data_IF_176572223032
#
_entry.id   IF_176572223032
#
_cell.length_a   1.000
_cell.length_b   1.000
_cell.length_c   1.000
_cell.angle_alpha   90.00
_cell.angle_beta   90.00
_cell.angle_gamma   90.00
#
_symmetry.space_group_name_H-M   'P 1'
#
loop_
_entity.id
_entity.type
_entity.pdbx_description
1 polymer ?
#
# COMPACT_ATOMS: atom_id res chain seq x y z
N UNK A 1 14.37 -0.98 12.61
CA UNK A 1 14.44 0.16 11.46
C UNK A 1 14.21 -0.55 10.47
N UNK A 2 12.83 -0.63 9.85
CA UNK A 2 12.35 -1.25 8.34
C UNK A 2 12.69 -0.25 7.60
N UNK A 3 13.60 -0.70 6.30
CA UNK A 3 14.21 0.09 5.17
C UNK A 3 15.58 -0.63 5.12
N UNK A 4 16.02 -0.94 3.96
CA UNK A 4 17.39 -1.21 3.41
C UNK A 4 17.65 -1.37 2.05
N UNK A 5 18.92 -0.90 0.99
CA UNK A 5 19.06 -1.09 -0.18
C UNK A 5 19.85 -2.35 0.01
N UNK A 6 19.72 -3.46 -1.25
CA UNK A 6 20.64 -3.88 -1.60
C UNK A 6 21.58 -3.51 -2.88
N UNK A 7 22.51 -3.28 -3.30
CA UNK A 7 23.19 -3.23 -4.29
C UNK A 7 23.70 -4.48 -5.22
N UNK A 8 22.95 -4.71 -6.20
CA UNK A 8 23.77 -6.02 -7.31
C UNK A 8 24.99 -5.81 -7.53
N UNK A 9 26.09 -6.45 -8.08
CA UNK A 9 27.57 -6.67 -7.72
C UNK A 9 27.23 -5.75 -9.33
N UNK A 10 28.56 -4.38 -9.15
CA UNK A 10 28.86 -4.03 -10.64
C UNK A 10 27.98 -2.71 -10.55
N UNK A 11 27.04 -2.04 -9.51
CA UNK A 11 26.15 -1.43 -9.26
C UNK A 11 24.98 -1.43 -10.27
N UNK A 12 24.62 -2.26 -11.01
CA UNK A 12 23.94 -2.20 -12.58
C UNK A 12 22.09 -2.02 -11.77
N UNK A 13 21.75 -2.46 -10.91
CA UNK A 13 20.68 -2.18 -10.15
C UNK A 13 20.55 -2.01 -8.45
N UNK A 14 19.47 -1.37 -7.87
CA UNK A 14 19.46 -1.69 -6.55
C UNK A 14 18.39 -1.78 -6.18
N UNK A 15 17.98 -2.86 -5.27
CA UNK A 15 16.72 -3.02 -4.81
C UNK A 15 16.81 -2.61 -3.17
N UNK A 16 15.64 -1.74 -3.21
CA UNK A 16 15.33 -1.07 -1.91
C UNK A 16 14.23 -1.22 -1.42
N UNK A 17 14.00 -2.03 0.23
CA UNK A 17 12.72 -1.80 0.51
C UNK A 17 12.45 -0.72 1.47
N UNK A 18 11.86 0.37 1.25
CA UNK A 18 11.05 1.88 1.70
C UNK A 18 10.56 1.65 2.93
N UNK A 19 9.54 1.50 2.84
CA UNK A 19 8.77 1.06 3.78
C UNK A 19 7.25 0.34 3.99
N UNK A 20 7.00 -0.05 4.58
CA UNK A 20 5.75 -0.86 5.18
C UNK A 20 4.43 0.46 5.19
N UNK A 21 3.33 -0.66 4.88
CA UNK A 21 2.15 0.24 4.98
C UNK A 21 1.62 0.34 5.77
N UNK A 22 1.99 -0.09 6.86
CA UNK A 22 1.21 0.11 8.33
C UNK A 22 2.03 0.17 9.66
N UNK A 23 1.77 1.73 10.14
CA UNK A 23 2.47 1.56 11.52
C UNK A 23 1.51 1.49 12.83
N UNK A 24 0.13 1.88 12.98
CA UNK A 24 -0.50 1.34 14.06
C UNK A 24 -0.95 0.31 14.05
N UNK A 25 -1.29 -0.15 15.58
CA UNK A 25 -1.08 -1.61 15.77
C UNK A 25 -1.80 -1.77 17.25
N UNK A 26 -2.54 -2.66 17.28
CA UNK A 26 -3.49 -3.27 18.64
C UNK A 26 -3.13 -4.16 18.88
N UNK A 27 -2.99 -4.26 20.63
CA UNK A 27 -2.86 -5.45 21.57
C UNK A 27 -3.67 -6.60 22.06
N UNK A 28 -3.15 -7.81 21.76
CA UNK A 28 -4.86 -8.86 22.10
C UNK A 28 -3.04 -9.70 23.04
N UNK A 29 -3.76 -10.24 24.37
CA UNK A 29 -3.61 -11.04 25.63
C UNK A 29 -4.38 -12.06 25.25
N UNK A 30 -3.75 -13.36 25.07
CA UNK A 30 -4.30 -14.42 25.28
C UNK A 30 -3.70 -15.32 26.84
N UNK A 31 -4.64 -15.47 27.90
CA UNK A 31 -3.37 -15.80 29.03
C UNK A 31 -4.96 -16.57 30.34
N UNK A 32 -3.97 -17.58 31.18
CA UNK A 32 -4.84 -17.90 31.92
C UNK A 32 -5.29 -16.59 33.15
N UNK A 33 -5.92 -16.52 33.44
CA UNK A 33 -6.87 -15.94 34.82
C UNK A 33 -7.35 -16.63 35.53
N UNK A 34 -7.42 -16.06 36.63
CA UNK A 34 -7.91 -16.63 38.01
C UNK A 34 -8.47 -15.81 38.26
N UNK A 35 -9.99 -16.24 39.30
CA UNK A 35 -10.91 -14.91 40.07
C UNK A 35 -11.69 -14.02 39.09
N UNK A 36 -12.06 -15.03 37.89
CA UNK A 36 -12.88 -14.46 36.99
C UNK A 36 -14.70 -14.76 37.61
N UNK A 37 -15.48 -13.59 37.58
CA UNK A 37 -16.82 -13.90 38.07
C UNK A 37 -17.72 -14.19 36.68
N UNK A 38 -18.18 -15.73 36.42
CA UNK A 38 -18.66 -16.05 35.70
C UNK A 38 -20.33 -16.21 36.24
N UNK A 39 -20.65 -15.96 37.50
CA UNK A 39 -21.91 -16.03 38.50
C UNK A 39 -23.41 -15.42 37.61
N UNK A 40 -22.94 -14.67 36.92
CA UNK A 40 -23.80 -13.49 36.38
C UNK A 40 -24.14 -13.92 34.99
N UNK A 41 -23.59 -15.20 34.32
CA UNK A 41 -24.05 -15.91 33.69
C UNK A 41 -25.54 -16.56 32.65
N UNK A 42 -25.93 -16.88 34.21
CA UNK A 42 -27.37 -18.08 33.86
C UNK A 42 -26.97 -19.51 33.81
N UNK A 43 -25.41 -19.63 33.43
CA UNK A 43 -25.15 -21.25 33.04
C UNK A 43 -24.62 -21.84 34.45
N UNK A 44 -24.67 -20.95 35.61
CA UNK A 44 -23.88 -22.39 36.73
C UNK A 44 -22.53 -22.22 36.85
N UNK A 45 -22.03 -21.29 36.50
CA UNK A 45 -20.15 -21.16 36.33
C UNK A 45 -20.48 -20.03 37.80
N UNK A 46 -19.62 -20.29 38.46
CA UNK A 46 -18.84 -19.64 40.09
C UNK A 46 -18.46 -17.86 40.01
N UNK A 47 -18.13 -17.49 40.76
CA UNK A 47 -17.63 -15.91 41.30
C UNK A 47 -15.75 -16.61 41.42
N UNK A 48 -15.29 -17.14 40.96
CA UNK A 48 -13.78 -17.38 40.74
C UNK A 48 -13.86 -18.20 40.43
N UNK A 49 -13.86 -18.09 38.78
CA UNK A 49 -13.65 -19.18 37.84
C UNK A 49 -12.14 -18.81 37.56
N UNK A 50 -11.41 -20.01 36.81
CA UNK A 50 -10.17 -19.91 36.34
C UNK A 50 -10.62 -20.02 34.55
N UNK A 51 -10.02 -19.38 33.79
CA UNK A 51 -10.47 -19.23 32.45
C UNK A 51 -9.61 -18.76 31.67
N UNK A 52 -8.93 -19.23 29.97
CA UNK A 52 -8.75 -18.66 29.53
C UNK A 52 -9.04 -17.38 28.60
N UNK A 53 -8.61 -16.04 29.13
CA UNK A 53 -8.97 -14.65 29.22
C UNK A 53 -8.36 -14.32 27.75
N UNK A 54 -9.28 -13.61 26.89
CA UNK A 54 -8.30 -13.08 25.18
C UNK A 54 -9.10 -11.53 25.79
N UNK A 55 -8.22 -10.75 26.06
CA UNK A 55 -8.54 -9.22 25.74
C UNK A 55 -7.73 -8.43 25.07
N UNK A 56 -8.56 -7.35 24.51
CA UNK A 56 -8.16 -6.17 23.74
C UNK A 56 -7.68 -5.13 24.08
N UNK A 57 -6.97 -4.22 23.35
CA UNK A 57 -6.49 -3.11 23.91
C UNK A 57 -7.19 -1.70 22.80
N UNK A 58 -8.13 -2.35 21.98
CA UNK A 58 -9.08 -1.89 21.21
C UNK A 58 -10.02 -1.69 21.76
N UNK A 59 -10.66 -0.79 21.84
CA UNK A 59 -12.47 -0.54 22.00
C UNK A 59 -13.18 -1.55 21.62
N UNK A 60 -13.78 -2.60 21.66
CA UNK A 60 -14.44 -3.49 20.71
C UNK A 60 -13.57 -4.13 20.21
N UNK A 61 -12.20 -4.21 20.28
CA UNK A 61 -11.43 -5.03 19.66
C UNK A 61 -11.98 -7.01 18.70
N UNK A 62 -12.86 -7.33 19.92
CA UNK A 62 -13.66 -8.37 19.76
C UNK A 62 -15.03 -8.92 19.05
N UNK A 63 -15.12 -9.34 18.23
CA UNK A 63 -16.12 -9.88 18.08
C UNK A 63 -16.51 -11.38 18.13
N UNK A 64 -17.77 -11.66 18.57
CA UNK A 64 -18.22 -13.33 18.39
C UNK A 64 -18.93 -13.26 16.85
N UNK A 65 -18.63 -14.66 16.63
CA UNK A 65 -19.01 -15.17 15.44
C UNK A 65 -21.12 -14.99 15.57
N UNK A 66 -21.14 -15.42 14.25
CA UNK A 66 -22.82 -14.94 14.37
C UNK A 66 -23.39 -16.07 15.07
N UNK A 67 -22.90 -17.58 14.94
CA UNK A 67 -23.81 -18.63 15.87
C UNK A 67 -23.61 -18.61 17.38
N UNK A 68 -22.71 -17.39 17.68
CA UNK A 68 -22.69 -16.53 19.03
C UNK A 68 -23.33 -15.44 19.25
N UNK A 69 -23.95 -14.79 18.24
CA UNK A 69 -24.82 -13.52 18.59
C UNK A 69 -24.23 -12.16 18.03
N UNK A 70 -23.20 -12.35 17.66
CA UNK A 70 -22.31 -11.12 17.19
C UNK A 70 -22.24 -9.82 18.17
N UNK A 71 -21.80 -10.49 19.13
CA UNK A 71 -21.23 -9.70 20.39
C UNK A 71 -20.24 -8.91 20.02
N UNK A 72 -19.88 -7.43 20.24
CA UNK A 72 -18.67 -6.90 20.02
C UNK A 72 -18.12 -7.01 22.31
N UNK A 73 -17.50 -6.77 21.97
CA UNK A 73 -16.41 -6.98 23.08
C UNK A 73 -15.04 -6.69 23.41
N UNK A 74 -14.20 -6.10 24.62
CA UNK A 74 -13.16 -5.88 24.49
C UNK A 74 -12.51 -7.78 25.01
N UNK A 75 -13.48 -8.51 25.77
CA UNK A 75 -12.91 -9.34 26.39
C UNK A 75 -13.53 -11.11 26.23
N UNK A 76 -13.23 -11.82 26.05
CA UNK A 76 -13.37 -13.45 25.54
C UNK A 76 -13.09 -14.03 26.86
N UNK A 77 -13.87 -14.77 27.08
CA UNK A 77 -13.34 -15.75 28.14
C UNK A 77 -13.97 -17.30 27.55
N UNK A 78 -12.57 -18.45 27.86
CA UNK A 78 -13.10 -19.46 27.76
C UNK A 78 -12.72 -20.07 29.44
N UNK A 79 -14.25 -20.71 29.65
CA UNK A 79 -13.40 -21.40 30.51
C UNK A 79 -14.37 -23.27 30.10
N UNK A 80 -13.49 -24.11 30.91
CA UNK A 80 -13.27 -25.55 30.58
C UNK A 80 -14.56 -26.00 32.32
N UNK A 81 -15.07 -26.49 30.94
CA UNK A 81 -16.58 -27.37 32.00
C UNK A 81 -16.59 -29.43 31.29
N UNK A 82 -16.21 -30.30 32.19
CA UNK A 82 -16.13 -31.38 31.56
C UNK A 82 -17.41 -32.17 31.41
N UNK A 83 -18.14 -31.08 31.93
CA UNK A 83 -19.79 -31.92 32.12
C UNK A 83 -20.52 -31.89 30.98
N UNK A 84 -20.09 -30.58 30.39
CA UNK A 84 -20.76 -29.77 29.02
C UNK A 84 -20.43 -30.71 28.12
N UNK A 85 -21.29 -30.80 26.57
CA UNK A 85 -21.08 -31.40 25.35
C UNK A 85 -19.77 -30.65 24.79
N UNK A 86 -19.64 -29.69 24.67
CA UNK A 86 -18.28 -29.17 24.23
C UNK A 86 -17.35 -28.90 25.24
N UNK A 87 -17.21 -29.36 26.32
CA UNK A 87 -16.41 -29.06 27.03
C UNK A 87 -15.64 -27.63 27.54
N UNK A 88 -15.80 -26.61 26.50
CA UNK A 88 -15.61 -25.02 26.38
C UNK A 88 -16.61 -24.82 26.45
N UNK A 89 -16.91 -23.34 27.53
CA UNK A 89 -17.99 -22.45 27.40
C UNK A 89 -17.71 -21.01 27.08
N UNK A 90 -18.10 -20.69 25.90
CA UNK A 90 -17.62 -18.89 25.58
C UNK A 90 -18.32 -18.25 26.49
N UNK A 91 -18.13 -17.17 26.67
CA UNK A 91 -18.31 -15.85 27.54
C UNK A 91 -17.48 -14.92 27.20
N UNK A 92 -18.32 -13.09 27.17
CA UNK A 92 -17.87 -12.22 27.04
C UNK A 92 -18.24 -11.47 28.07
N UNK A 93 -17.62 -10.51 28.01
CA UNK A 93 -18.22 -9.42 28.90
C UNK A 93 -18.91 -8.30 28.26
N UNK A 94 -19.50 -7.96 28.62
CA UNK A 94 -20.98 -6.73 27.87
C UNK A 94 -20.28 -5.52 28.10
N UNK A 95 -20.27 -4.71 27.21
CA UNK A 95 -20.11 -3.27 27.39
C UNK A 95 -20.97 -2.34 27.74
N UNK A 96 -22.28 -2.67 28.41
CA UNK A 96 -23.29 -2.05 28.77
C UNK A 96 -23.14 -2.44 30.61
N UNK A 97 -23.01 -3.41 31.08
CA UNK A 97 -22.65 -4.01 32.33
C UNK A 97 -21.87 -4.38 32.91
N UNK A 98 -20.78 -4.63 31.79
CA UNK A 98 -19.53 -5.07 32.34
C UNK A 98 -19.55 -6.43 33.15
N UNK A 99 -20.72 -7.14 32.90
CA UNK A 99 -21.00 -8.33 33.83
C UNK A 99 -20.18 -9.44 32.25
N UNK A 100 -19.92 -10.58 32.71
CA UNK A 100 -19.55 -12.00 31.87
C UNK A 100 -21.47 -12.72 31.52
N UNK A 101 -21.00 -12.45 30.23
CA UNK A 101 -22.81 -13.14 29.80
C UNK A 101 -21.93 -14.63 29.17
N UNK A 102 -22.97 -15.61 28.72
CA UNK A 102 -22.64 -16.90 28.61
C UNK A 102 -23.15 -16.44 26.76
N UNK A 103 -22.46 -16.75 25.71
CA UNK A 103 -22.48 -16.89 24.25
C UNK A 103 -22.96 -18.34 24.36
N UNK A 104 -22.60 -19.53 24.21
CA UNK A 104 -22.80 -20.49 24.28
C UNK A 104 -21.28 -21.27 24.01
N UNK A 105 -21.77 -22.70 24.04
CA UNK A 105 -20.64 -23.47 23.79
C UNK A 105 -19.93 -24.58 22.67
N UNK A 106 -18.49 -24.34 22.84
CA UNK A 106 -17.39 -24.65 22.06
C UNK A 106 -17.24 -25.83 21.56
N UNK A 107 -17.47 -26.11 20.36
CA UNK A 107 -16.98 -27.29 19.68
C UNK A 107 -16.00 -27.46 18.18
N UNK A 108 -14.86 -27.37 18.63
CA UNK A 108 -13.65 -27.42 17.54
C UNK A 108 -14.42 -26.61 16.38
N UNK A 109 -14.86 -25.06 16.76
CA UNK A 109 -15.27 -24.11 15.82
C UNK A 109 -14.42 -22.63 16.08
N UNK A 110 -14.84 -22.21 14.78
CA UNK A 110 -14.44 -20.46 14.94
C UNK A 110 -15.71 -19.82 15.87
N UNK A 111 -15.64 -18.96 16.63
CA UNK A 111 -16.04 -18.50 17.79
C UNK A 111 -15.91 -16.95 17.77
N UNK A 112 -14.90 -16.77 17.43
CA UNK A 112 -14.49 -14.94 17.30
C UNK A 112 -13.94 -14.64 16.26
N UNK A 113 -13.44 -13.33 15.88
CA UNK A 113 -12.66 -12.47 14.97
C UNK A 113 -11.94 -11.36 15.75
N UNK A 114 -11.04 -10.94 15.24
CA UNK A 114 -10.33 -9.56 15.93
C UNK A 114 -11.28 -8.49 14.57
N UNK A 115 -11.22 -7.29 15.63
CA UNK A 115 -12.16 -6.08 14.75
C UNK A 115 -11.06 -5.10 15.16
N UNK A 116 -10.22 -4.54 14.01
CA UNK A 116 -9.71 -3.38 14.42
C UNK A 116 -9.28 -3.19 13.05
N UNK A 117 -10.01 -1.74 13.01
CA UNK A 117 -9.91 -0.69 11.84
C UNK A 117 -9.66 -1.31 10.28
N UNK A 118 -9.19 -2.02 9.72
CA UNK A 118 -9.46 -2.91 8.12
C UNK A 118 -9.15 -3.98 8.31
N UNK A 119 -8.19 -4.73 9.04
CA UNK A 119 -8.39 -5.99 10.35
C UNK A 119 -9.37 -5.71 10.59
N UNK A 120 -10.51 -6.51 10.42
CA UNK A 120 -11.58 -6.83 10.61
C UNK A 120 -12.61 -8.02 10.23
N UNK A 121 -13.61 -8.49 10.56
CA UNK A 121 -14.45 -9.63 10.18
C UNK A 121 -13.78 -10.46 9.97
N UNK A 122 -13.26 -11.53 8.51
CA UNK A 122 -12.65 -12.02 8.36
C UNK A 122 -11.77 -12.61 8.45
N UNK A 123 -10.70 -11.20 8.36
CA UNK A 123 -9.16 -11.31 8.41
C UNK A 123 -8.51 -12.20 9.39
N UNK A 124 -8.57 -11.90 10.72
CA UNK A 124 -7.77 -12.85 11.57
C UNK A 124 -9.36 -13.51 12.68
N UNK A 125 -9.22 -14.99 12.48
CA UNK A 125 -10.47 -15.86 13.45
C UNK A 125 -9.33 -16.28 14.48
N UNK A 126 -9.93 -15.98 15.22
CA UNK A 126 -10.10 -17.48 16.57
C UNK A 126 -11.03 -18.30 16.34
N UNK A 127 -10.44 -19.91 16.58
CA UNK A 127 -10.91 -21.07 16.45
C UNK A 127 -10.30 -21.94 17.26
N UNK A 128 -11.43 -22.82 18.15
CA UNK A 128 -10.82 -23.76 18.88
C UNK A 128 -10.58 -25.18 17.70
N UNK A 129 -9.28 -25.89 18.48
CA UNK A 129 -9.07 -27.74 17.61
C UNK A 129 -8.75 -28.10 18.61
N UNK A 130 -8.69 -30.18 18.31
CA UNK A 130 -7.93 -30.44 19.06
C UNK A 130 -8.20 -30.77 20.35
N UNK A 131 -9.48 -30.43 20.95
CA UNK A 131 -10.15 -30.78 22.16
C UNK A 131 -9.98 -31.90 22.70
N UNK A 132 -9.34 -32.20 23.92
CA UNK A 132 -9.07 -33.54 24.39
C UNK A 132 -9.60 -33.07 26.00
N UNK A 133 -9.34 -34.65 26.69
CA UNK A 133 -9.85 -33.95 28.53
C UNK A 133 -8.58 -33.18 28.52
N UNK A 134 -7.44 -33.32 28.29
CA UNK A 134 -6.36 -32.52 28.85
C UNK A 134 -5.88 -31.18 28.55
N UNK A 135 -5.86 -30.90 27.34
CA UNK A 135 -5.30 -29.71 26.59
C UNK A 135 -6.28 -29.63 25.14
N UNK A 136 -6.35 -28.54 24.73
CA UNK A 136 -7.36 -28.09 23.81
C UNK A 136 -6.02 -26.86 22.39
N UNK A 137 -6.12 -27.00 21.82
CA UNK A 137 -5.73 -25.84 21.27
C UNK A 137 -6.55 -25.21 20.27
N UNK A 138 -5.97 -23.30 20.08
CA UNK A 138 -6.52 -22.33 20.41
C UNK A 138 -5.86 -21.67 19.33
N UNK A 139 -6.42 -21.62 17.74
CA UNK A 139 -5.92 -21.09 16.60
C UNK A 139 -6.30 -19.61 15.89
N UNK A 140 -5.27 -18.84 15.66
CA UNK A 140 -5.75 -17.71 14.82
C UNK A 140 -5.82 -17.99 13.66
N UNK A 141 -6.46 -17.95 12.84
CA UNK A 141 -5.97 -18.08 11.63
C UNK A 141 -5.88 -16.53 10.65
N UNK A 142 -5.23 -16.31 9.72
CA UNK A 142 -5.32 -15.31 9.00
C UNK A 142 -5.86 -15.48 7.47
N UNK A 143 -6.45 -14.09 6.95
CA UNK A 143 -6.45 -14.61 5.40
C UNK A 143 -5.63 -14.77 4.54
N UNK A 144 -4.73 -15.13 4.51
CA UNK A 144 -3.40 -15.84 4.24
C UNK A 144 -3.40 -17.05 4.37
N UNK A 145 -3.90 -17.83 4.71
CA UNK A 145 -4.05 -19.44 5.73
C UNK A 145 -3.02 -19.63 6.37
N UNK A 146 -2.52 -18.74 7.13
CA UNK A 146 -1.43 -18.67 7.92
C UNK A 146 -1.96 -18.96 9.26
N UNK A 147 -1.44 -19.94 10.73
CA UNK A 147 -1.88 -19.90 11.42
C UNK A 147 -0.84 -19.79 12.53
N UNK A 148 -1.73 -19.34 13.61
CA UNK A 148 -0.94 -19.32 14.99
C UNK A 148 -1.23 -20.10 16.08
N UNK A 149 -0.84 -20.83 16.28
CA UNK A 149 -1.29 -22.29 17.21
C UNK A 149 -1.02 -21.94 18.68
N UNK A 150 -1.81 -21.77 19.66
CA UNK A 150 -1.34 -21.41 21.15
C UNK A 150 -1.82 -23.10 21.36
N UNK A 151 -1.39 -23.74 22.08
CA UNK A 151 -1.83 -25.40 22.83
C UNK A 151 -1.78 -24.83 24.22
N UNK A 152 -3.13 -24.86 24.69
CA UNK A 152 -3.60 -24.91 26.33
C UNK A 152 -3.53 -26.22 26.99
N UNK A 153 -3.36 -25.99 27.95
CA UNK A 153 -3.33 -27.81 29.07
C UNK A 153 -4.14 -27.69 29.88
N UNK A 154 -5.12 -28.92 30.26
CA UNK A 154 -5.88 -28.49 31.30
C UNK A 154 -5.75 -29.84 32.21
N UNK A 155 -6.16 -28.78 33.55
CA UNK A 155 -5.89 -29.34 34.99
C UNK A 155 -6.78 -29.39 35.31
N UNK A 156 -7.21 -30.33 36.82
CA UNK A 156 -8.92 -30.13 37.85
C UNK A 156 -9.62 -29.39 37.26
N UNK A 157 -10.01 -29.90 35.86
CA UNK A 157 -11.44 -29.37 35.12
C UNK A 157 -11.22 -27.92 35.26
N UNK A 158 -9.97 -27.38 34.90
CA UNK A 158 -9.84 -25.85 34.53
C UNK A 158 -8.65 -25.70 33.32
N UNK A 159 -9.07 -24.56 32.57
CA UNK A 159 -7.83 -24.53 32.08
C UNK A 159 -6.57 -23.83 32.83
N UNK A 160 -5.32 -24.56 32.76
CA UNK A 160 -4.11 -24.44 33.53
C UNK A 160 -2.69 -23.75 33.24
N UNK A 161 -2.40 -23.90 32.28
CA UNK A 161 -1.08 -23.33 31.61
C UNK A 161 -1.05 -23.28 30.01
N UNK A 162 -0.73 -22.11 29.56
CA UNK A 162 0.20 -22.35 28.04
C UNK A 162 1.12 -23.61 28.18
N UNK A 163 1.40 -24.60 27.65
CA UNK A 163 2.32 -25.80 27.31
C UNK A 163 1.67 -26.43 28.58
N UNK A 164 2.70 -27.84 28.44
CA UNK A 164 2.44 -28.58 29.68
C UNK A 164 2.88 -28.67 31.26
N UNK A 165 3.37 -27.42 31.10
CA UNK A 165 4.11 -26.82 32.79
C UNK A 165 3.91 -25.39 32.61
N UNK A 166 3.14 -25.17 34.05
CA UNK A 166 2.58 -23.82 34.08
C UNK A 166 4.01 -22.94 34.08
N UNK A 167 3.86 -21.41 33.96
CA UNK A 167 4.28 -20.37 34.43
C UNK A 167 6.42 -21.32 33.33
N UNK A 168 6.13 -21.78 32.50
CA UNK A 168 7.38 -21.98 31.78
C UNK A 168 7.31 -22.07 30.36
N UNK A 169 8.34 -21.43 29.51
CA UNK A 169 7.86 -21.17 28.27
C UNK A 169 8.61 -22.51 27.33
N UNK A 170 7.72 -23.12 26.78
CA UNK A 170 8.00 -24.22 25.95
C UNK A 170 8.02 -24.48 24.40
N UNK A 171 8.93 -25.26 23.46
CA UNK A 171 8.98 -24.74 22.22
C UNK A 171 7.62 -25.27 21.46
N UNK A 172 6.78 -26.43 22.08
CA UNK A 172 5.76 -27.01 21.17
C UNK A 172 4.44 -25.79 21.86
N UNK A 173 4.45 -25.29 23.02
CA UNK A 173 3.46 -24.72 23.41
C UNK A 173 3.16 -23.18 22.17
N UNK A 174 3.44 -22.56 22.28
CA UNK A 174 3.55 -21.95 20.46
C UNK A 174 3.78 -22.46 19.02
N UNK A 175 3.27 -22.34 17.75
CA UNK A 175 3.78 -22.57 16.96
C UNK A 175 3.22 -21.50 15.19
N UNK A 176 4.13 -21.34 14.69
CA UNK A 176 3.50 -20.53 13.55
C UNK A 176 3.66 -21.29 12.27
N UNK A 177 2.59 -21.97 11.61
CA UNK A 177 2.84 -22.90 10.24
C UNK A 177 3.43 -23.95 10.09
N UNK A 178 3.25 -24.46 11.95
CA UNK A 178 3.76 -25.89 12.56
C UNK A 178 5.06 -25.78 12.84
N UNK A 179 5.89 -24.37 12.73
CA UNK A 179 7.12 -23.88 13.17
C UNK A 179 7.15 -23.61 14.94
N UNK A 180 7.44 -24.34 15.38
CA UNK A 180 8.04 -24.18 16.89
C UNK A 180 8.42 -23.03 17.52
N UNK A 181 7.86 -21.94 18.37
CA UNK A 181 7.95 -20.36 18.20
C UNK A 181 8.27 -19.95 19.61
N UNK A 182 7.65 -21.35 20.55
CA UNK A 182 7.16 -20.41 22.40
C UNK A 182 8.77 -20.16 22.82
N UNK A 183 10.26 -20.61 22.87
CA UNK A 183 11.02 -20.21 23.19
C UNK A 183 11.87 -19.57 22.41
N UNK A 184 10.86 -18.51 21.73
CA UNK A 184 11.71 -17.31 20.58
C UNK A 184 12.22 -16.42 21.59
N UNK A 185 13.00 -15.24 22.20
CA UNK A 185 13.20 -14.46 22.80
C UNK A 185 13.11 -12.63 21.96
N UNK A 186 12.70 -13.00 20.78
CA UNK A 186 12.27 -11.87 20.38
C UNK A 186 11.37 -11.72 19.81
N UNK A 187 10.81 -10.49 19.17
CA UNK A 187 9.26 -10.27 18.52
C UNK A 187 9.34 -10.95 17.21
N UNK A 188 8.46 -12.09 16.55
CA UNK A 188 8.62 -12.40 15.79
C UNK A 188 6.96 -11.90 14.66
N UNK A 189 7.30 -11.64 13.42
CA UNK A 189 6.18 -10.66 12.58
C UNK A 189 5.65 -12.21 11.65
N UNK A 190 4.46 -12.16 11.72
CA UNK A 190 3.93 -12.93 10.88
C UNK A 190 3.82 -12.54 9.51
N UNK A 191 3.46 -13.12 8.10
CA UNK A 191 3.29 -13.16 6.88
C UNK A 191 2.08 -12.13 6.89
N UNK A 192 1.15 -11.80 7.24
CA UNK A 192 0.08 -11.07 7.07
C UNK A 192 0.32 -9.37 7.70
N UNK A 193 1.14 -9.73 8.78
CA UNK A 193 1.93 -8.82 9.46
C UNK A 193 2.05 -8.50 11.29
N UNK A 194 0.87 -9.58 12.26
CA UNK A 194 1.29 -9.39 13.69
C UNK A 194 2.05 -9.70 13.49
N UNK A 195 2.36 -9.31 15.15
CA UNK A 195 3.95 -9.59 15.94
C UNK A 195 3.43 -10.24 16.88
N UNK A 196 3.86 -11.93 17.43
CA UNK A 196 4.00 -12.11 18.19
C UNK A 196 5.49 -11.74 18.88
N UNK A 197 4.83 -11.21 20.12
CA UNK A 197 5.47 -10.30 21.06
C UNK A 197 6.53 -11.17 21.90
N UNK A 198 7.82 -11.52 22.07
CA UNK A 198 8.61 -12.29 22.54
C UNK A 198 7.94 -13.66 23.74
N UNK A 199 7.69 -14.43 22.07
CA UNK A 199 7.06 -16.05 22.77
C UNK A 199 7.87 -16.09 24.38
N UNK A 200 9.10 -16.38 24.47
CA UNK A 200 9.64 -17.12 25.57
C UNK A 200 9.13 -16.31 26.76
N UNK A 201 9.46 -14.87 26.77
CA UNK A 201 9.30 -14.29 28.44
C UNK A 201 7.44 -14.16 28.51
N UNK A 202 6.56 -14.05 27.75
CA UNK A 202 5.47 -14.32 27.83
C UNK A 202 5.01 -15.93 28.22
N UNK A 203 5.61 -16.50 27.42
CA UNK A 203 5.17 -17.98 27.61
C UNK A 203 5.52 -18.54 29.65
N UNK A 204 6.81 -18.22 29.82
CA UNK A 204 6.68 -18.12 31.44
C UNK A 204 5.76 -17.37 32.25
N UNK A 205 4.65 -16.97 31.75
CA UNK A 205 4.05 -16.49 32.20
C UNK A 205 2.38 -16.91 31.76
N UNK A 206 2.47 -17.78 31.09
CA UNK A 206 1.23 -18.55 30.74
C UNK A 206 0.35 -17.59 29.79
N UNK A 207 1.37 -16.76 28.50
CA UNK A 207 0.68 -15.41 28.41
C UNK A 207 0.96 -15.70 26.90
N UNK A 208 0.04 -15.36 25.39
CA UNK A 208 0.34 -14.93 24.30
C UNK A 208 -0.05 -13.53 24.17
N UNK A 209 1.11 -12.80 23.56
CA UNK A 209 0.66 -11.57 23.40
C UNK A 209 0.66 -11.42 21.73
N UNK A 210 -0.08 -10.53 21.21
CA UNK A 210 0.17 -10.42 19.22
C UNK A 210 -0.63 -9.16 19.21
N UNK A 211 0.49 -8.18 18.74
CA UNK A 211 0.32 -7.08 18.13
C UNK A 211 0.02 -6.88 16.93
N UNK A 212 -1.60 -6.60 16.44
CA UNK A 212 -2.28 -6.95 15.40
C UNK A 212 -2.58 -5.18 14.57
N UNK A 213 -1.88 -5.14 13.49
CA UNK A 213 -2.05 -3.89 12.31
C UNK A 213 -3.33 -3.61 12.19
N UNK A 214 -3.04 -2.00 12.17
CA UNK A 214 -4.53 -1.68 11.33
C UNK A 214 -5.17 -2.46 10.14
N UNK A 215 -4.09 -2.93 9.19
CA UNK A 215 -4.12 -3.42 7.98
C UNK A 215 -3.78 -4.61 7.44
N UNK A 216 -3.42 -4.99 6.73
CA UNK A 216 -2.71 -6.15 6.40
C UNK A 216 -0.70 -5.46 6.23
N UNK A 217 -0.04 -5.99 6.79
CA UNK A 217 1.85 -5.06 6.41
C UNK A 217 1.73 -5.50 4.49
N UNK A 218 1.90 -4.50 3.98
CA UNK A 218 2.91 -4.60 2.50
C UNK A 218 4.00 -4.28 2.89
N UNK A 219 5.22 -4.42 1.88
CA UNK A 219 6.51 -3.71 1.65
C UNK A 219 6.35 -3.17 0.68
N UNK A 220 6.94 -1.71 0.52
CA UNK A 220 6.92 -1.09 -0.45
C UNK A 220 8.59 -1.22 -1.34
N UNK A 221 8.64 -2.31 -2.30
CA UNK A 221 9.56 -2.46 -2.79
C UNK A 221 9.94 -1.23 -3.84
N UNK A 222 11.30 -1.22 -4.27
CA UNK A 222 11.48 -0.52 -5.44
C UNK A 222 12.97 -0.82 -5.78
N UNK A 223 12.70 -1.03 -6.91
CA UNK A 223 14.28 -1.39 -7.99
C UNK A 223 14.55 -0.43 -8.56
N UNK A 224 15.96 0.27 -8.66
CA UNK A 224 16.78 0.99 -8.93
C UNK A 224 17.87 0.82 -9.87
N UNK A 225 17.86 1.74 -11.38
CA UNK A 225 18.62 1.34 -12.43
C UNK A 225 19.87 2.19 -11.96
N UNK A 226 21.01 2.34 -13.01
CA UNK A 226 22.42 2.87 -12.38
C UNK A 226 21.68 4.13 -12.10
N UNK A 227 21.71 4.86 -11.33
CA UNK A 227 21.79 6.68 -10.96
C UNK A 227 20.19 6.79 -10.74
N UNK A 228 19.36 6.05 -10.74
CA UNK A 228 17.84 6.56 -10.59
C UNK A 228 17.68 6.80 -9.04
N UNK A 229 16.93 7.77 -9.06
CA UNK A 229 16.40 8.41 -7.76
C UNK A 229 14.97 8.11 -7.28
N UNK A 230 14.55 7.94 -6.17
CA UNK A 230 12.97 7.62 -5.83
C UNK A 230 12.61 8.97 -6.14
N UNK A 231 11.00 8.79 -7.15
CA UNK A 231 10.14 9.92 -6.60
C UNK A 231 9.08 9.32 -5.97
N UNK A 232 9.05 10.25 -4.79
CA UNK A 232 7.74 10.01 -3.78
C UNK A 232 6.54 9.30 -4.07
N UNK A 233 5.94 9.34 -5.45
CA UNK A 233 4.64 9.89 -5.86
C UNK A 233 4.41 8.14 -6.30
N UNK A 234 3.39 7.90 -5.44
CA UNK A 234 2.53 6.24 -5.79
C UNK A 234 2.03 6.90 -7.56
N UNK A 235 2.27 5.57 -8.02
CA UNK A 235 1.71 5.18 -9.56
C UNK A 235 2.15 6.18 -10.31
N UNK A 236 3.51 7.27 -10.50
CA UNK A 236 4.54 7.46 -11.42
C UNK A 236 4.66 6.66 -12.51
N UNK A 237 4.32 6.67 -13.62
CA UNK A 237 4.89 5.98 -14.68
C UNK A 237 6.34 6.62 -15.17
N UNK A 238 6.92 5.80 -14.68
CA UNK A 238 8.72 5.53 -15.14
C UNK A 238 8.49 5.89 -16.58
N UNK A 239 9.16 7.54 -16.75
CA UNK A 239 9.78 7.40 -18.10
C UNK A 239 11.32 7.40 -18.39
N UNK A 240 10.92 5.74 -19.44
CA UNK A 240 12.09 5.13 -19.91
C UNK A 240 12.77 6.22 -20.92
N UNK A 241 13.80 6.78 -20.42
CA UNK A 241 14.96 7.69 -21.49
C UNK A 241 15.08 6.22 -22.70
N UNK A 242 14.09 6.94 -23.98
CA UNK A 242 14.70 5.90 -24.63
C UNK A 242 16.17 7.15 -25.59
N UNK A 243 16.99 6.37 -25.76
CA UNK A 243 18.23 7.02 -26.32
C UNK A 243 17.90 7.06 -28.01
N UNK A 244 17.90 8.61 -28.36
CA UNK A 244 18.20 8.91 -29.85
C UNK A 244 19.39 8.39 -30.32
N UNK A 245 18.85 7.56 -31.19
CA UNK A 245 19.79 6.53 -32.02
C UNK A 245 20.25 6.86 -33.64
N UNK A 246 19.21 8.16 -33.98
CA UNK A 246 19.55 8.15 -35.21
C UNK A 246 19.06 9.61 -35.45
N UNK A 247 20.01 10.19 -36.48
CA UNK A 247 19.81 12.00 -36.53
C UNK A 247 18.22 12.76 -36.37
N UNK A 248 17.70 12.69 -35.58
CA UNK A 248 16.42 13.59 -35.41
C UNK A 248 16.50 14.44 -36.15
N UNK A 249 17.48 15.66 -35.95
CA UNK A 249 17.27 16.91 -36.75
C UNK A 249 17.98 17.19 -38.28
N UNK A 250 17.16 16.97 -39.60
CA UNK A 250 17.16 17.25 -40.70
C UNK A 250 17.00 18.42 -41.12
N UNK A 251 18.18 18.92 -42.02
CA UNK A 251 18.12 20.55 -43.11
C UNK A 251 16.86 20.59 -43.67
N UNK A 252 15.84 21.35 -43.99
CA UNK A 252 14.74 21.91 -44.50
C UNK A 252 14.74 21.46 -46.15
N UNK A 253 16.33 21.35 -46.30
CA UNK A 253 16.57 20.77 -47.91
C UNK A 253 17.08 19.42 -47.86
N UNK A 254 16.65 18.59 -46.86
CA UNK A 254 17.49 17.04 -46.67
C UNK A 254 16.00 16.25 -46.61
N UNK A 255 15.02 16.72 -46.42
CA UNK A 255 13.50 16.49 -46.23
C UNK A 255 12.46 17.10 -47.23
N UNK A 256 11.67 16.07 -48.45
CA UNK A 256 10.93 16.34 -48.52
C UNK A 256 9.59 15.70 -48.15
N UNK A 257 8.47 16.84 -47.52
CA UNK A 257 7.44 16.79 -46.71
C UNK A 257 6.20 15.61 -47.31
N UNK A 258 6.19 15.79 -48.23
CA UNK A 258 5.00 14.51 -49.34
C UNK A 258 5.85 13.23 -48.80
N UNK A 259 7.12 12.47 -48.60
CA UNK A 259 7.29 11.50 -48.46
C UNK A 259 7.22 11.19 -46.49
N UNK A 260 7.69 12.10 -45.85
CA UNK A 260 7.40 12.25 -44.20
C UNK A 260 6.16 11.31 -44.55
N UNK A 261 6.42 10.38 -43.35
CA UNK A 261 4.59 9.29 -43.38
C UNK A 261 4.57 9.58 -41.36
N UNK A 262 5.00 10.87 -41.14
CA UNK A 262 5.02 10.92 -39.41
C UNK A 262 4.46 12.58 -39.30
N UNK A 263 4.01 12.73 -38.46
CA UNK A 263 3.93 14.18 -38.20
C UNK A 263 5.26 14.96 -38.11
N UNK A 264 5.37 16.44 -38.13
CA UNK A 264 6.78 17.04 -38.33
C UNK A 264 6.75 18.18 -37.25
N UNK A 265 7.69 18.41 -36.78
CA UNK A 265 8.02 19.66 -35.82
C UNK A 265 9.20 20.81 -36.71
N UNK A 266 8.87 22.06 -37.31
CA UNK A 266 9.55 22.82 -38.16
C UNK A 266 9.99 23.85 -37.47
N UNK A 267 11.72 23.54 -36.75
CA UNK A 267 12.21 24.49 -36.87
C UNK A 267 12.78 25.89 -37.10
N UNK A 268 12.80 27.10 -36.55
CA UNK A 268 13.19 28.26 -37.33
C UNK A 268 11.72 28.75 -38.35
N UNK A 269 11.80 30.64 -38.45
CA UNK A 269 11.17 31.21 -38.95
C UNK A 269 11.07 30.65 -40.78
N UNK A 270 10.50 31.85 -41.24
CA UNK A 270 9.97 31.46 -43.01
C UNK A 270 11.28 31.98 -43.55
N UNK A 271 11.77 32.95 -43.11
CA UNK A 271 13.23 33.17 -43.58
C UNK A 271 14.07 32.08 -43.72
N UNK A 272 14.15 31.11 -43.03
CA UNK A 272 15.20 30.56 -42.62
C UNK A 272 15.18 28.96 -42.85
N UNK A 273 13.80 28.51 -42.75
CA UNK A 273 13.25 27.26 -43.32
C UNK A 273 12.10 27.55 -44.38
N UNK A 274 12.68 26.26 -45.28
CA UNK A 274 11.82 26.50 -46.49
C UNK A 274 10.25 26.39 -46.23
N UNK A 275 10.18 24.82 -45.34
CA UNK A 275 9.16 24.36 -45.29
C UNK A 275 8.36 25.11 -44.01
N UNK A 276 8.79 25.95 -43.01
CA UNK A 276 7.98 26.78 -42.19
C UNK A 276 7.43 27.80 -43.79
N UNK A 277 8.33 28.18 -44.44
CA UNK A 277 7.43 29.05 -45.48
C UNK A 277 6.19 28.71 -45.94
N UNK A 278 6.09 27.35 -46.35
CA UNK A 278 5.33 26.75 -47.30
C UNK A 278 4.51 26.59 -46.22
N UNK A 279 4.08 26.20 -44.78
CA UNK A 279 3.29 25.61 -44.13
C UNK A 279 2.34 26.52 -43.57
N UNK A 280 3.13 27.89 -44.08
CA UNK A 280 2.40 29.35 -43.36
C UNK A 280 1.80 29.73 -44.48
N UNK A 281 1.82 29.64 -45.87
CA UNK A 281 1.43 30.04 -47.02
C UNK A 281 2.19 31.16 -47.35
N UNK A 282 3.74 30.84 -46.96
CA UNK A 282 4.22 32.42 -47.40
C UNK A 282 5.46 32.43 -48.46
N UNK A 283 5.87 33.17 -49.31
CA UNK A 283 7.04 33.25 -50.16
C UNK A 283 8.56 33.18 -49.36
N UNK A 284 9.56 32.14 -49.60
CA UNK A 284 10.55 31.86 -48.99
C UNK A 284 11.66 33.07 -49.89
N UNK A 285 12.59 33.49 -49.12
CA UNK A 285 12.64 34.06 -47.70
C UNK A 285 11.71 34.92 -47.52
N UNK A 286 10.65 35.23 -45.92
CA UNK A 286 9.86 36.12 -45.69
C UNK A 286 10.77 35.97 -44.35
N UNK A 287 11.18 37.27 -44.17
CA UNK A 287 11.73 38.19 -43.01
C UNK A 287 10.76 39.18 -42.12
N UNK A 288 11.07 39.04 -40.91
CA UNK A 288 9.92 39.75 -39.89
C UNK A 288 9.52 40.89 -40.14
N UNK A 289 10.28 41.79 -40.79
CA UNK A 289 9.88 43.33 -41.50
C UNK A 289 8.98 43.02 -42.69
N UNK A 290 8.47 42.23 -42.78
CA UNK A 290 7.64 41.94 -43.68
C UNK A 290 5.82 42.32 -43.39
N UNK A 291 6.07 42.41 -42.32
CA UNK A 291 4.87 42.60 -41.46
C UNK A 291 3.68 41.92 -41.68
N UNK A 292 4.04 40.18 -42.58
CA UNK A 292 2.97 39.27 -42.79
C UNK A 292 3.40 38.27 -41.96
N UNK A 293 3.87 38.24 -40.61
CA UNK A 293 3.83 37.57 -39.52
C UNK A 293 3.03 37.65 -38.46
N UNK A 294 2.38 36.47 -37.60
CA UNK A 294 1.66 36.98 -36.78
C UNK A 294 2.58 37.13 -35.14
N UNK A 295 3.67 37.43 -35.39
CA UNK A 295 4.55 38.04 -34.14
C UNK A 295 5.57 38.96 -34.87
N UNK A 296 6.11 39.81 -33.63
CA UNK A 296 6.96 41.15 -34.07
C UNK A 296 8.26 40.61 -33.12
N UNK A 297 9.17 41.63 -33.07
CA UNK A 297 10.86 42.10 -32.28
C UNK A 297 9.92 41.57 -31.03
N UNK A 298 10.95 40.41 -30.34
CA UNK A 298 11.13 40.10 -29.04
C UNK A 298 9.75 38.72 -28.97
N UNK A 299 9.24 38.47 -29.90
CA UNK A 299 8.49 37.55 -30.09
C UNK A 299 8.96 35.77 -30.88
N UNK A 300 8.14 35.03 -30.34
CA UNK A 300 8.15 33.69 -30.99
C UNK A 300 6.85 33.63 -31.14
N UNK A 301 6.48 32.42 -31.77
CA UNK A 301 5.01 31.78 -32.40
C UNK A 301 5.61 29.85 -31.81
N UNK A 302 4.33 29.94 -32.01
CA UNK A 302 4.43 28.72 -32.06
C UNK A 302 2.66 28.17 -32.48
N UNK A 303 3.24 27.56 -33.40
CA UNK A 303 1.30 26.93 -34.18
C UNK A 303 1.79 25.41 -34.75
N UNK A 304 -0.18 25.15 -34.56
CA UNK A 304 -0.23 24.05 -35.49
C UNK A 304 -0.49 23.43 -36.32
N UNK A 305 -0.58 23.39 -37.00
CA UNK A 305 -1.06 23.14 -38.50
C UNK A 305 -1.42 21.57 -38.71
N UNK A 306 -2.65 21.25 -39.57
CA UNK A 306 -3.09 20.23 -39.98
C UNK A 306 -3.35 20.03 -41.40
N UNK A 307 -2.70 19.18 -41.96
CA UNK A 307 -3.02 18.79 -43.58
C UNK A 307 -2.22 19.86 -44.51
N UNK A 308 -1.07 20.93 -43.72
CA UNK A 308 -0.47 21.40 -45.21
C UNK A 308 0.66 20.70 -46.16
N UNK A 309 0.94 19.81 -45.47
CA UNK A 309 1.64 18.86 -46.61
C UNK A 309 1.36 17.41 -47.04
N UNK A 310 0.32 17.18 -46.32
CA UNK A 310 -0.63 16.03 -46.61
C UNK A 310 -1.83 16.21 -45.73
N UNK A 311 -2.88 15.27 -46.49
CA UNK A 311 -3.94 14.73 -45.50
C UNK A 311 -3.57 14.27 -43.92
N UNK A 312 -4.29 14.53 -42.83
CA UNK A 312 -4.35 14.37 -41.56
C UNK A 312 -2.73 14.38 -41.02
N UNK A 313 -1.73 15.05 -41.43
CA UNK A 313 -0.44 15.16 -41.23
C UNK A 313 -0.32 17.22 -40.65
N UNK A 314 -0.40 16.91 -38.57
CA UNK A 314 -0.25 17.73 -38.31
C UNK A 314 1.63 17.93 -38.50
N UNK A 315 1.54 19.34 -38.22
CA UNK A 315 2.75 20.21 -38.23
C UNK A 315 2.62 21.29 -37.15
N UNK A 316 3.71 21.45 -36.29
CA UNK A 316 4.45 22.45 -35.47
C UNK A 316 5.12 23.05 -35.93
N UNK A 317 5.05 24.80 -36.04
CA UNK A 317 5.76 25.74 -36.84
C UNK A 317 6.30 26.30 -35.60
N UNK A 318 7.46 26.35 -34.90
CA UNK A 318 8.15 26.87 -34.00
C UNK A 318 9.41 28.07 -34.44
N UNK A 319 8.97 29.26 -34.52
CA UNK A 319 9.09 30.20 -35.12
C UNK A 319 9.82 31.58 -34.22
N UNK A 320 11.08 32.19 -34.23
CA UNK A 320 11.23 33.50 -33.24
C UNK A 320 11.49 34.95 -34.03
N UNK A 321 11.32 36.11 -33.98
CA UNK A 321 11.95 36.51 -34.14
C UNK A 321 13.19 36.64 -34.69
N UNK A 322 14.07 36.54 -33.57
CA UNK A 322 15.53 36.11 -33.51
C UNK A 322 15.96 34.27 -33.30
N UNK A 323 17.09 34.10 -33.51
CA UNK A 323 17.66 33.08 -33.25
C UNK A 323 17.41 32.54 -31.15
N UNK A 324 16.96 33.06 -30.81
CA UNK A 324 17.16 33.44 -29.18
C UNK A 324 15.54 32.96 -28.86
N UNK A 325 14.97 33.77 -29.71
CA UNK A 325 13.25 33.64 -29.71
C UNK A 325 12.87 32.48 -30.02
N UNK A 326 13.31 31.63 -30.96
CA UNK A 326 13.34 30.23 -31.37
C UNK A 326 13.91 29.23 -30.40
N UNK A 327 15.11 29.51 -29.78
CA UNK A 327 15.59 28.96 -28.54
C UNK A 327 14.50 28.63 -27.40
N UNK A 328 14.30 29.85 -26.96
CA UNK A 328 12.64 30.15 -25.68
C UNK A 328 11.68 29.61 -26.32
N UNK A 329 11.15 29.41 -27.53
CA UNK A 329 9.90 28.10 -28.27
C UNK A 329 9.78 26.56 -28.11
N UNK A 330 10.92 26.44 -27.96
CA UNK A 330 11.74 24.72 -28.56
C UNK A 330 11.76 24.99 -26.98
N UNK A 331 12.35 25.73 -25.70
CA UNK A 331 12.37 25.79 -24.66
C UNK A 331 11.03 24.64 -23.60
N UNK A 332 10.01 26.14 -24.68
CA UNK A 332 8.68 25.84 -24.19
C UNK A 332 7.94 24.37 -24.58
N UNK A 333 8.31 24.46 -25.44
CA UNK A 333 7.60 22.57 -25.97
C UNK A 333 8.30 21.72 -25.45
N UNK A 334 9.86 21.65 -24.81
CA UNK A 334 10.44 20.69 -24.10
C UNK A 334 9.69 20.46 -22.65
N UNK A 335 9.22 21.41 -22.44
CA UNK A 335 8.53 21.38 -21.18
C UNK A 335 6.82 21.78 -21.02
N UNK A 336 6.56 21.03 -21.98
CA UNK A 336 4.66 21.20 -22.22
C UNK A 336 4.57 20.68 -20.60
N UNK A 337 4.72 19.77 -20.14
CA UNK A 337 3.97 19.45 -19.15
C UNK A 337 4.06 20.78 -17.60
N UNK A 338 4.70 21.63 -17.68
CA UNK A 338 5.26 22.13 -16.77
C UNK A 338 4.17 23.26 -17.70
N UNK A 339 3.93 23.62 -18.56
CA UNK A 339 2.91 24.77 -19.72
C UNK A 339 2.01 24.37 -19.75
N UNK A 340 0.87 23.11 -19.83
CA UNK A 340 0.49 22.55 -20.24
C UNK A 340 -1.36 23.77 -20.39
N UNK A 341 -1.32 24.14 -18.95
CA UNK A 341 -2.53 25.29 -19.08
C UNK A 341 -2.26 26.36 -19.75
N UNK A 342 -1.14 26.82 -20.18
CA UNK A 342 -0.66 28.00 -21.13
C UNK A 342 -0.98 27.41 -22.69
N UNK A 343 -0.96 26.02 -23.00
CA UNK A 343 -0.74 25.65 -24.15
C UNK A 343 -2.04 25.12 -23.93
N UNK A 344 -2.65 24.68 -23.76
CA UNK A 344 -4.29 24.29 -23.23
C UNK A 344 -4.44 23.46 -24.69
N UNK A 345 -5.73 24.07 -25.28
CA UNK A 345 -6.16 23.66 -26.93
C UNK A 345 -5.95 24.93 -27.93
N UNK A 346 -5.14 25.37 -27.48
CA UNK A 346 -4.48 26.38 -28.16
C UNK A 346 -3.87 26.09 -28.85
N UNK A 347 -4.37 26.65 -30.80
CA UNK A 347 -3.56 25.64 -31.73
C UNK A 347 -2.24 26.83 -32.36
N UNK A 348 -2.38 28.13 -31.67
CA UNK A 348 -1.32 29.11 -31.30
C UNK A 348 -1.34 29.79 -30.69
N UNK A 349 0.12 29.93 -29.84
CA UNK A 349 0.80 30.71 -29.42
C UNK A 349 1.69 31.66 -29.51
N UNK A 350 2.07 32.81 -29.11
CA UNK A 350 3.09 34.02 -28.64
C UNK A 350 3.75 33.54 -27.50
N UNK A 351 5.30 33.96 -27.36
CA UNK A 351 6.13 33.54 -26.44
C UNK A 351 7.21 34.63 -25.97
N UNK A 352 6.92 34.98 -25.11
CA UNK A 352 8.10 36.43 -25.05
C UNK A 352 9.02 36.02 -23.84
N UNK A 353 8.09 35.11 -23.11
CA UNK A 353 9.42 34.49 -21.62
C UNK A 353 8.76 33.70 -21.51
N UNK A 354 9.53 32.69 -20.93
CA UNK A 354 9.09 31.36 -20.02
C UNK A 354 8.16 31.49 -18.83
N UNK A 355 7.32 31.98 -18.68
CA UNK A 355 6.36 32.14 -17.49
C UNK A 355 4.79 32.31 -18.17
N UNK A 356 4.13 32.30 -16.97
CA UNK A 356 2.65 32.21 -17.61
C UNK A 356 1.86 33.26 -18.26
N UNK A 357 2.80 34.61 -17.70
CA UNK A 357 2.44 35.92 -18.19
C UNK A 357 2.99 36.30 -19.68
N UNK A 358 3.92 35.19 -19.79
CA UNK A 358 4.97 35.51 -21.52
C UNK A 358 4.25 34.70 -22.39
N UNK A 359 3.52 33.82 -21.83
CA UNK A 359 2.89 32.82 -22.80
C UNK A 359 1.28 33.49 -22.80
N UNK A 360 0.89 33.55 -24.54
CA UNK A 360 -0.49 33.90 -24.71
C UNK A 360 -0.84 33.42 -25.91
N UNK A 361 -1.96 33.52 -25.94
CA UNK A 361 -3.06 32.79 -27.50
C UNK A 361 -2.92 33.72 -28.43
N UNK A 362 -2.89 32.91 -29.43
CA UNK A 362 -2.32 33.82 -31.07
C UNK A 362 -3.56 33.19 -32.10
#
# INVERSE_FOLDING_TARGET
>A
TVGGCYEFPNKYAKVCLEKLTVSDYSEYKFKVDTGVDLSHSGVGAGTNEKTLTITSESKEGLVLESSFGSYKTNTIYLWYNSTAPGKLAVFYKDTTDGKAKFAGELVNATFASINYKDTKGSDLKLKVQDQHASSFKLVMTDSLTNNLTMTWYISSNAVNSLGSEASNAQEAELSYNNQQIGTKDKDLRAEYGYLVLNPSSNGDRDQVVVSVPADQVKAKVVVYGPGGTSSTTEGGKIKKVVPVTTTVAKLDTEVDPTTVGKHLILVGGPAVNRLTAQAMGLSYPTYGSSGLLPYGEGEAYIRVYDGVFKPGQVVVVVAGWEAENTRMATSLLQQYDTFAEQLGSNTAVKVTSLSASGITPA
#
